data_IF_842924837700
#
_entry.id   IF_842924837700
#
_cell.length_a   1.000
_cell.length_b   1.000
_cell.length_c   1.000
_cell.angle_alpha   90.00
_cell.angle_beta   90.00
_cell.angle_gamma   90.00
#
_symmetry.space_group_name_H-M   'P 1'
#
loop_
_entity.id
_entity.type
_entity.pdbx_description
1 polymer ?
#
# COMPACT_ATOMS: atom_id res chain seq x y z
N UNK A 1 54.94 17.77 -40.68
CA UNK A 1 55.37 16.71 -39.76
C UNK A 1 54.15 16.30 -39.31
N UNK A 2 54.37 14.72 -39.22
CA UNK A 2 53.47 13.86 -39.31
C UNK A 2 52.16 14.10 -38.26
N UNK A 3 50.83 14.07 -38.56
CA UNK A 3 49.71 13.23 -37.17
C UNK A 3 50.02 12.14 -36.92
N UNK A 4 49.58 11.15 -36.21
CA UNK A 4 50.16 9.69 -35.68
C UNK A 4 48.70 9.39 -35.66
N UNK A 5 48.08 8.15 -36.13
CA UNK A 5 46.82 7.07 -35.80
C UNK A 5 47.97 5.85 -35.61
N UNK A 6 47.18 4.72 -34.93
CA UNK A 6 46.54 4.52 -34.08
C UNK A 6 46.84 3.52 -33.07
N UNK A 7 45.80 2.77 -32.26
CA UNK A 7 44.46 2.52 -32.49
C UNK A 7 43.63 2.69 -30.86
N UNK A 8 42.58 2.11 -31.10
CA UNK A 8 41.37 1.74 -30.00
C UNK A 8 41.82 0.70 -29.06
N UNK A 9 41.49 0.14 -28.14
CA UNK A 9 41.41 -1.13 -27.50
C UNK A 9 41.56 -1.13 -25.79
N UNK A 10 40.60 -1.26 -24.72
CA UNK A 10 39.34 -2.28 -24.47
C UNK A 10 38.99 -1.87 -22.97
N UNK A 11 37.62 -2.11 -22.82
CA UNK A 11 36.89 -1.92 -21.85
C UNK A 11 37.67 -2.01 -20.35
N UNK A 12 37.41 -1.51 -19.41
CA UNK A 12 37.20 -1.92 -18.06
C UNK A 12 36.31 -0.79 -17.76
N UNK A 13 34.89 -1.25 -17.58
CA UNK A 13 33.91 -0.69 -16.70
C UNK A 13 33.88 -0.92 -15.26
N UNK A 14 34.00 0.61 -15.08
CA UNK A 14 34.02 0.74 -13.33
C UNK A 14 32.45 0.86 -12.83
N UNK A 15 31.79 -0.13 -13.00
CA UNK A 15 30.15 -0.06 -12.64
C UNK A 15 30.56 -0.77 -11.25
N UNK A 16 31.52 -0.23 -10.30
CA UNK A 16 31.36 -0.79 -8.86
C UNK A 16 30.04 -1.06 -8.07
N UNK A 17 29.28 -1.84 -9.11
CA UNK A 17 27.63 -1.72 -8.60
C UNK A 17 27.83 -3.07 -7.94
N UNK A 18 28.39 -2.70 -6.43
CA UNK A 18 27.61 -3.53 -5.37
C UNK A 18 26.15 -3.48 -5.11
N UNK A 19 25.39 -4.03 -6.09
CA UNK A 19 23.96 -4.35 -5.70
C UNK A 19 24.34 -5.30 -4.44
N UNK A 20 23.95 -4.33 -3.48
CA UNK A 20 23.63 -5.29 -2.39
C UNK A 20 22.35 -6.27 -2.32
N UNK A 21 22.57 -7.29 -2.00
CA UNK A 21 21.64 -8.41 -2.72
C UNK A 21 20.55 -7.79 -1.33
N UNK A 22 19.46 -7.85 -2.07
CA UNK A 22 18.03 -7.42 -0.72
C UNK A 22 18.14 -9.13 0.08
N UNK A 23 18.70 -10.34 -0.11
CA UNK A 23 19.00 -11.39 0.90
C UNK A 23 19.40 -10.96 1.99
N UNK A 24 20.75 -10.25 1.85
CA UNK A 24 21.57 -10.40 2.65
C UNK A 24 21.57 -9.50 4.02
N UNK A 25 20.00 -8.66 4.31
CA UNK A 25 19.65 -8.19 5.22
C UNK A 25 18.96 -9.28 6.48
N UNK A 26 19.58 -9.17 7.71
CA UNK A 26 19.22 -9.75 8.37
C UNK A 26 17.90 -9.73 8.67
N UNK A 27 17.28 -10.99 8.43
CA UNK A 27 15.60 -11.07 8.25
C UNK A 27 14.75 -11.35 9.55
N UNK A 28 15.21 -10.24 10.65
CA UNK A 28 14.67 -10.52 11.78
C UNK A 28 12.78 -10.06 11.86
N UNK A 29 12.39 -11.77 12.22
CA UNK A 29 10.97 -11.68 11.80
C UNK A 29 10.59 -10.42 12.90
N UNK A 30 9.35 -9.87 12.14
CA UNK A 30 8.46 -8.60 13.47
C UNK A 30 8.28 -8.99 14.33
N UNK A 31 8.34 -7.96 15.33
CA UNK A 31 7.68 -8.81 16.69
C UNK A 31 6.41 -8.64 16.41
N UNK A 32 5.67 -9.73 17.14
CA UNK A 32 4.51 -10.18 17.36
C UNK A 32 3.37 -8.76 17.97
N UNK A 33 2.28 -8.71 17.65
CA UNK A 33 1.35 -7.30 18.60
C UNK A 33 1.98 -7.06 20.00
N UNK A 34 1.63 -8.30 20.96
CA UNK A 34 1.99 -8.31 22.23
C UNK A 34 3.22 -7.76 22.52
N UNK A 35 4.28 -8.38 21.86
CA UNK A 35 5.38 -7.88 22.01
C UNK A 35 5.96 -6.57 21.94
N UNK A 36 5.36 -6.28 20.78
CA UNK A 36 5.41 -4.50 20.48
C UNK A 36 4.38 -4.20 21.60
N UNK A 37 3.33 -4.15 21.76
CA UNK A 37 2.72 -3.38 23.06
C UNK A 37 3.22 -3.23 24.78
N UNK A 38 3.99 -4.40 24.70
CA UNK A 38 4.22 -4.94 26.12
C UNK A 38 5.86 -3.69 26.35
N UNK A 39 6.55 -4.21 25.11
CA UNK A 39 8.13 -3.87 24.89
C UNK A 39 8.35 -2.27 24.76
N UNK A 40 7.53 -1.70 24.45
CA UNK A 40 7.96 -0.69 23.71
C UNK A 40 6.69 0.70 24.01
N UNK A 41 7.50 1.87 24.43
CA UNK A 41 6.45 2.77 24.76
C UNK A 41 5.35 3.48 23.61
N UNK A 42 4.22 3.97 23.93
CA UNK A 42 3.43 4.68 23.07
C UNK A 42 3.79 5.16 22.34
N UNK A 43 4.62 6.27 22.66
CA UNK A 43 5.19 7.57 22.24
C UNK A 43 6.13 6.81 20.62
N UNK A 44 7.01 5.77 20.70
CA UNK A 44 7.85 4.96 20.16
C UNK A 44 6.90 4.13 18.99
N UNK A 45 5.41 3.60 19.48
CA UNK A 45 4.86 2.85 18.92
C UNK A 45 4.23 4.10 17.63
N UNK A 46 3.43 5.19 18.12
CA UNK A 46 3.43 6.17 17.28
C UNK A 46 4.56 6.85 16.21
N UNK A 47 5.80 6.52 17.14
CA UNK A 47 6.72 6.95 15.82
C UNK A 47 6.76 6.10 14.53
N UNK A 48 6.38 4.90 14.86
CA UNK A 48 6.83 3.82 14.02
C UNK A 48 5.56 4.02 12.98
N UNK A 49 4.31 3.72 13.68
CA UNK A 49 2.92 4.05 13.07
C UNK A 49 2.90 4.99 12.07
N UNK A 50 3.65 6.29 12.67
CA UNK A 50 3.46 7.76 10.82
C UNK A 50 4.56 7.30 10.16
N UNK A 51 5.70 6.19 10.60
CA UNK A 51 6.97 6.12 9.76
C UNK A 51 6.42 5.47 8.62
N UNK A 52 5.93 4.36 8.86
CA UNK A 52 4.90 3.02 7.86
C UNK A 52 3.94 4.04 6.86
N UNK A 53 3.24 4.96 7.59
CA UNK A 53 2.43 5.57 6.82
C UNK A 53 2.85 6.93 5.96
N UNK A 54 3.71 6.96 6.48
CA UNK A 54 4.92 8.35 5.81
C UNK A 54 4.93 7.55 4.47
N UNK A 55 5.92 6.09 4.29
CA UNK A 55 5.99 5.49 3.73
C UNK A 55 5.27 4.91 2.25
N UNK A 56 4.14 5.13 3.08
CA UNK A 56 2.85 4.13 2.17
C UNK A 56 2.41 5.69 1.60
N UNK A 57 2.18 6.68 1.68
CA UNK A 57 1.64 8.04 1.63
C UNK A 57 2.88 8.06 0.54
N UNK A 58 4.15 8.10 1.04
CA UNK A 58 5.04 8.40 -0.18
C UNK A 58 4.72 7.39 -1.75
N UNK A 59 4.10 6.89 -1.51
CA UNK A 59 4.07 5.60 -2.74
C UNK A 59 2.71 6.01 -3.55
N UNK A 60 1.78 6.18 -2.62
CA UNK A 60 0.35 7.01 -3.33
C UNK A 60 0.80 8.09 -4.28
N UNK A 61 1.32 9.04 -3.30
CA UNK A 61 2.12 10.14 -3.86
C UNK A 61 2.30 10.06 -5.26
N UNK A 62 3.51 9.59 -5.45
CA UNK A 62 4.16 9.07 -7.08
C UNK A 62 3.28 8.24 -8.04
N UNK A 63 2.07 7.47 -7.14
CA UNK A 63 1.07 6.97 -8.47
C UNK A 63 0.51 7.83 -8.79
N UNK A 64 0.06 8.76 -7.43
CA UNK A 64 -1.50 9.76 -7.84
C UNK A 64 -0.57 10.57 -9.30
N UNK A 65 0.64 10.93 -8.54
CA UNK A 65 1.01 11.86 -10.26
C UNK A 65 1.31 11.56 -11.47
N UNK A 66 1.73 10.48 -11.18
CA UNK A 66 1.91 9.49 -12.65
C UNK A 66 0.70 9.42 -13.20
N UNK A 67 -0.18 8.65 -12.64
CA UNK A 67 -1.96 8.84 -13.22
C UNK A 67 -2.74 10.33 -13.21
N UNK A 68 -2.45 11.27 -12.67
CA UNK A 68 -3.17 12.49 -13.13
C UNK A 68 -1.56 13.10 -14.37
N UNK A 69 -0.83 12.67 -14.43
CA UNK A 69 -0.01 13.40 -16.00
C UNK A 69 -0.37 12.00 -17.15
N UNK A 70 -0.95 11.12 -17.21
CA UNK A 70 -1.60 10.23 -17.82
C UNK A 70 -2.96 10.54 -18.52
N UNK A 71 -3.57 11.01 -17.70
CA UNK A 71 -4.85 11.13 -17.10
C UNK A 71 -4.90 13.17 -18.75
N UNK A 72 -4.06 13.67 -18.52
CA UNK A 72 -3.77 15.15 -18.78
C UNK A 72 -3.62 14.85 -19.84
N UNK A 73 -2.32 14.02 -20.41
CA UNK A 73 -1.82 13.26 -21.53
C UNK A 73 -2.95 12.75 -22.73
N UNK A 74 -3.69 11.95 -22.10
CA UNK A 74 -4.82 11.19 -22.71
C UNK A 74 -6.02 12.44 -23.16
N UNK A 75 -6.46 13.52 -21.94
CA UNK A 75 -7.31 14.42 -22.69
C UNK A 75 -6.55 15.09 -23.62
N UNK A 76 -5.44 15.33 -24.26
CA UNK A 76 -4.48 16.23 -25.12
C UNK A 76 -4.41 15.66 -26.11
N UNK A 77 -4.32 13.84 -26.29
CA UNK A 77 -4.09 13.20 -27.16
C UNK A 77 -5.60 13.05 -27.86
N UNK A 78 -6.95 12.93 -27.04
CA UNK A 78 -7.80 12.87 -27.53
C UNK A 78 -8.99 14.05 -28.23
N UNK A 79 -8.40 15.30 -27.54
CA UNK A 79 -8.30 16.72 -28.05
C UNK A 79 -8.08 17.09 -29.40
N UNK A 80 -6.65 16.42 -29.44
CA UNK A 80 -5.61 16.82 -30.72
C UNK A 80 -6.00 15.63 -31.92
N UNK A 81 -6.77 14.34 -31.53
CA UNK A 81 -6.96 13.83 -32.52
C UNK A 81 -5.68 12.75 -32.71
N UNK A 82 -4.43 12.73 -32.41
CA UNK A 82 -3.34 12.43 -32.11
C UNK A 82 -3.06 11.29 -31.13
N UNK A 83 -3.11 9.82 -31.53
CA UNK A 83 -2.84 8.91 -31.14
C UNK A 83 -3.73 8.59 -29.65
N UNK A 84 -5.48 8.90 -29.74
CA UNK A 84 -6.04 8.57 -29.44
C UNK A 84 -6.78 7.51 -29.03
N UNK A 85 -6.74 7.36 -27.10
CA UNK A 85 -7.34 5.99 -27.10
C UNK A 85 -8.52 5.86 -27.52
N UNK A 86 -9.38 4.63 -27.00
CA UNK A 86 -10.67 4.39 -27.10
C UNK A 86 -11.42 4.88 -26.20
N UNK A 87 -11.70 5.10 -25.94
CA UNK A 87 -12.93 5.70 -25.15
C UNK A 87 -13.03 4.94 -23.48
N UNK A 88 -12.98 3.34 -23.21
CA UNK A 88 -12.64 2.79 -22.46
C UNK A 88 -11.53 2.87 -21.68
N UNK A 89 -10.52 3.13 -22.41
CA UNK A 89 -9.03 3.12 -21.81
C UNK A 89 -9.31 4.58 -21.09
N UNK A 90 -9.95 5.64 -22.05
CA UNK A 90 -9.78 7.10 -21.42
C UNK A 90 -10.90 6.69 -19.82
N UNK A 91 -11.87 6.11 -19.82
CA UNK A 91 -12.60 5.92 -18.89
C UNK A 91 -11.73 4.82 -17.31
N UNK A 92 -11.04 3.95 -17.93
CA UNK A 92 -10.28 3.78 -17.21
C UNK A 92 -8.98 4.51 -16.55
N UNK A 93 -8.15 5.17 -17.52
CA UNK A 93 -7.49 6.08 -16.98
C UNK A 93 -7.88 7.59 -16.14
N UNK A 94 -9.23 8.25 -16.29
CA UNK A 94 -9.90 8.38 -15.60
C UNK A 94 -9.83 7.90 -14.02
N UNK A 95 -10.77 6.85 -14.29
CA UNK A 95 -11.10 5.71 -12.89
C UNK A 95 -9.81 5.58 -11.96
N UNK A 96 -8.82 5.62 -12.46
CA UNK A 96 -7.35 5.15 -12.15
C UNK A 96 -7.29 6.67 -11.43
N UNK A 97 -6.73 7.75 -11.72
CA UNK A 97 -6.35 8.57 -11.43
C UNK A 97 -7.65 9.38 -10.51
N UNK A 98 -8.67 8.87 -10.52
CA UNK A 98 -9.21 9.90 -9.18
C UNK A 98 -9.21 8.75 -7.56
N UNK A 99 -8.98 7.11 -8.23
CA UNK A 99 -8.65 5.94 -7.10
C UNK A 99 -7.54 6.48 -6.46
N UNK A 100 -6.58 6.60 -7.35
CA UNK A 100 -4.87 6.97 -6.03
C UNK A 100 -4.95 8.17 -5.62
N UNK A 101 -5.70 9.08 -6.26
CA UNK A 101 -6.07 10.96 -5.83
C UNK A 101 -6.90 10.55 -4.49
N UNK A 102 -7.81 9.71 -3.82
CA UNK A 102 -8.51 9.36 -3.28
C UNK A 102 -7.66 9.08 -2.22
N UNK A 103 -6.84 7.75 -2.38
CA UNK A 103 -6.42 6.86 -1.50
C UNK A 103 -5.14 8.21 -0.69
N UNK A 104 -4.43 8.63 -1.48
CA UNK A 104 -3.61 9.92 -1.04
C UNK A 104 -4.47 10.46 -0.10
N UNK A 105 -5.42 11.18 -0.76
CA UNK A 105 -5.94 12.08 0.63
C UNK A 105 -6.32 11.53 1.72
N UNK A 106 -7.17 9.76 1.52
CA UNK A 106 -7.68 9.06 2.81
C UNK A 106 -6.14 9.24 3.81
N UNK A 107 -5.05 8.57 3.43
CA UNK A 107 -3.69 8.37 3.31
C UNK A 107 -3.38 9.75 4.31
N UNK A 108 -3.20 10.74 3.51
CA UNK A 108 -3.10 12.24 4.37
C UNK A 108 -3.69 12.25 5.56
N UNK A 109 -5.20 12.65 5.44
CA UNK A 109 -5.96 12.45 6.73
C UNK A 109 -5.77 11.76 7.93
N UNK A 110 -5.25 10.32 7.51
CA UNK A 110 -4.97 9.08 8.37
C UNK A 110 -3.25 9.65 9.40
N UNK A 111 -2.82 10.32 8.41
CA UNK A 111 -0.98 11.04 8.93
C UNK A 111 -1.67 12.29 9.80
N UNK A 112 -2.03 12.87 9.57
CA UNK A 112 -2.81 14.10 10.55
C UNK A 112 -3.42 13.87 11.94
N UNK A 113 -3.99 12.83 12.12
CA UNK A 113 -4.83 12.08 13.00
C UNK A 113 -3.85 10.96 13.80
N UNK A 114 -3.39 10.50 13.27
CA UNK A 114 -2.18 9.65 14.31
C UNK A 114 -1.02 10.86 14.41
N UNK A 115 -0.50 11.99 14.25
CA UNK A 115 0.37 12.57 14.46
C UNK A 115 -0.24 13.14 15.63
N UNK A 116 -1.70 13.92 15.94
CA UNK A 116 -2.78 14.32 16.67
C UNK A 116 -2.49 13.97 17.89
N UNK A 117 -2.35 12.65 17.88
CA UNK A 117 -2.58 11.86 19.06
C UNK A 117 -1.62 12.25 20.06
N UNK A 118 -1.80 12.39 21.78
CA UNK A 118 -0.70 12.58 22.60
C UNK A 118 -0.42 10.74 23.51
N UNK A 119 0.76 10.92 23.54
CA UNK A 119 1.29 9.45 23.90
C UNK A 119 1.93 9.47 25.28
N UNK A 120 1.95 9.05 26.12
CA UNK A 120 3.14 8.85 27.20
C UNK A 120 4.48 8.34 26.32
N UNK A 121 5.55 8.66 27.46
CA UNK A 121 6.85 8.01 26.80
C UNK A 121 7.57 6.49 27.66
N UNK A 122 6.77 6.01 28.76
CA UNK A 122 6.95 4.97 29.23
C UNK A 122 5.97 4.10 28.33
N UNK A 123 6.37 2.31 28.31
CA UNK A 123 5.64 1.02 28.33
C UNK A 123 4.17 1.30 28.98
N UNK A 124 3.15 1.04 28.54
CA UNK A 124 1.85 0.94 28.96
C UNK A 124 2.10 0.23 30.37
N UNK A 125 2.61 -1.31 30.58
CA UNK A 125 2.66 -1.89 31.46
C UNK A 125 3.45 -0.70 33.02
N UNK A 126 4.57 0.20 32.60
CA UNK A 126 5.13 0.45 33.62
C UNK A 126 4.67 2.23 33.55
N UNK A 127 3.43 2.65 32.81
CA UNK A 127 2.56 4.10 33.25
C UNK A 127 1.27 3.62 34.10
N UNK A 128 0.86 2.59 33.48
CA UNK A 128 -0.51 2.44 34.20
C UNK A 128 -0.38 1.27 35.55
N UNK A 129 0.91 0.60 35.72
CA UNK A 129 1.41 0.41 37.03
C UNK A 129 0.07 -1.69 36.96
N UNK A 130 -0.09 -2.00 35.84
CA UNK A 130 -0.95 -2.93 35.50
C UNK A 130 -0.35 -4.14 36.94
N UNK A 131 -1.06 -4.62 37.54
CA UNK A 131 -1.13 -5.65 39.12
C UNK A 131 -2.24 -6.76 38.47
N UNK A 132 -2.23 -8.06 38.87
CA UNK A 132 -3.25 -9.18 39.31
C UNK A 132 -3.88 -9.26 37.61
N UNK A 133 -5.25 -9.26 38.01
CA UNK A 133 -6.08 -9.13 37.11
C UNK A 133 -6.25 -8.16 36.18
N UNK A 134 -5.64 -6.97 36.55
CA UNK A 134 -5.64 -6.16 35.44
C UNK A 134 -4.21 -6.28 34.52
N UNK A 135 -3.81 -6.90 34.81
CA UNK A 135 -2.48 -7.61 33.86
C UNK A 135 -2.92 -8.63 32.94
N UNK A 136 -3.47 -9.60 33.79
CA UNK A 136 -4.51 -10.70 32.46
C UNK A 136 -5.47 -9.86 31.83
N UNK A 137 -6.03 -9.44 31.90
CA UNK A 137 -7.50 -8.50 31.20
C UNK A 137 -6.31 -7.31 30.01
N UNK A 138 -5.35 -6.82 29.88
CA UNK A 138 -4.80 -5.99 29.23
C UNK A 138 -3.79 -7.47 28.30
N UNK A 139 -3.63 -8.91 28.66
CA UNK A 139 -3.54 -9.63 27.89
C UNK A 139 -4.48 -10.09 26.98
N UNK A 140 -5.50 -10.51 27.45
CA UNK A 140 -6.90 -10.89 26.76
C UNK A 140 -7.11 -9.97 25.47
N UNK A 141 -7.43 -8.39 26.44
CA UNK A 141 -7.31 -7.53 24.96
C UNK A 141 -6.46 -7.63 23.92
N UNK A 142 -5.18 -7.30 23.97
CA UNK A 142 -4.14 -7.54 23.01
C UNK A 142 -4.28 -8.74 22.48
N UNK A 143 -4.64 -10.37 22.92
CA UNK A 143 -4.84 -11.14 22.25
C UNK A 143 -6.04 -11.29 21.05
N UNK A 144 -7.12 -10.49 22.10
CA UNK A 144 -8.72 -10.12 21.20
C UNK A 144 -8.39 -9.61 19.79
N UNK A 145 -7.09 -8.53 20.14
CA UNK A 145 -7.20 -7.49 19.05
C UNK A 145 -6.20 -7.99 18.02
N UNK A 146 -5.31 -9.13 18.17
CA UNK A 146 -4.16 -9.89 17.09
C UNK A 146 -5.39 -11.17 16.08
N UNK A 147 -6.63 -11.47 17.13
CA UNK A 147 -7.42 -12.34 16.40
C UNK A 147 -7.94 -11.50 15.37
N UNK A 148 -8.72 -10.02 15.85
CA UNK A 148 -9.50 -9.51 15.09
C UNK A 148 -8.81 -8.84 13.64
N UNK A 149 -7.46 -8.28 14.14
CA UNK A 149 -6.52 -7.99 12.75
C UNK A 149 -6.13 -8.89 11.88
N UNK A 150 -5.53 -10.15 12.31
CA UNK A 150 -5.67 -11.47 12.11
C UNK A 150 -6.69 -11.89 10.76
N UNK A 151 -7.85 -12.05 11.24
CA UNK A 151 -9.56 -11.95 10.87
C UNK A 151 -9.51 -10.75 9.66
N UNK A 152 -9.20 -9.87 9.86
CA UNK A 152 -9.84 -8.56 8.59
C UNK A 152 -8.39 -8.94 7.81
N UNK A 153 -7.31 -8.92 7.71
CA UNK A 153 -6.09 -9.23 6.53
C UNK A 153 -6.53 -10.47 5.92
N UNK A 154 -7.70 -11.59 6.31
CA UNK A 154 -7.67 -12.76 5.97
C UNK A 154 -9.00 -12.73 4.61
N UNK A 155 -10.16 -11.50 5.47
CA UNK A 155 -11.07 -11.14 4.56
C UNK A 155 -10.68 -10.29 3.86
N UNK A 156 -9.98 -9.26 3.37
CA UNK A 156 -9.22 -8.49 2.81
C UNK A 156 -8.51 -9.46 1.72
N UNK A 157 -7.80 -10.53 2.07
CA UNK A 157 -7.08 -11.45 1.08
C UNK A 157 -7.89 -12.30 0.47
N UNK A 158 -8.83 -12.45 0.56
CA UNK A 158 -9.66 -13.44 0.18
C UNK A 158 -10.64 -12.36 -1.26
N UNK A 159 -10.44 -13.23 -2.50
CA UNK A 159 -11.24 -12.80 -3.51
C UNK A 159 -12.36 -12.80 -3.55
N UNK A 160 -13.12 -11.60 -3.47
CA UNK A 160 -14.44 -11.38 -3.73
C UNK A 160 -14.75 -11.72 -5.14
N UNK A 161 -15.03 -13.07 -5.07
CA UNK A 161 -15.74 -13.78 -6.38
C UNK A 161 -16.81 -13.07 -6.11
N UNK A 162 -17.35 -11.76 -7.63
CA UNK A 162 -18.43 -11.71 -7.76
C UNK A 162 -19.07 -12.08 -8.59
N UNK A 163 -19.26 -13.74 -8.69
CA UNK A 163 -20.16 -14.12 -8.90
C UNK A 163 -20.76 -15.50 -8.37
N UNK A 164 -22.33 -14.63 -7.90
CA UNK A 164 -23.47 -14.89 -7.33
C UNK A 164 -23.98 -14.79 -8.20
N UNK A 165 -24.96 -15.48 -9.23
CA UNK A 165 -25.75 -15.91 -9.77
C UNK A 165 -26.53 -14.59 -10.79
N UNK A 166 -26.30 -14.71 -12.00
CA UNK A 166 -27.62 -13.99 -12.70
C UNK A 166 -27.78 -15.29 -13.65
N UNK A 167 -28.37 -16.14 -13.13
CA UNK A 167 -28.67 -17.14 -13.76
C UNK A 167 -30.30 -17.63 -12.68
N UNK A 168 -31.25 -16.31 -13.68
CA UNK A 168 -32.32 -17.61 -14.08
C UNK A 168 -32.84 -16.89 -15.55
N UNK A 169 -32.71 -17.70 -16.31
CA UNK A 169 -32.38 -18.09 -17.75
C UNK A 169 -33.83 -17.61 -18.36
N UNK A 170 -33.97 -17.23 -19.47
CA UNK A 170 -35.18 -16.77 -20.63
C UNK A 170 -35.41 -18.23 -21.34
N UNK A 171 -36.74 -18.91 -20.75
CA UNK A 171 -37.16 -19.97 -20.99
C UNK A 171 -38.31 -19.27 -22.25
N UNK A 172 -37.44 -18.60 -23.34
CA UNK A 172 -38.79 -18.94 -24.59
C UNK A 172 -38.90 -20.57 -25.07
N UNK A 173 -39.96 -20.35 -25.87
CA UNK A 173 -40.15 -21.11 -26.83
C UNK A 173 -41.08 -22.46 -26.25
N UNK A 174 -42.77 -21.99 -26.36
CA UNK A 174 -43.59 -23.46 -26.97
C UNK A 174 -44.72 -22.52 -27.36
N UNK A 175 -44.56 -22.20 -28.88
CA UNK A 175 -45.83 -22.09 -29.84
C UNK A 175 -46.57 -23.60 -30.10
N UNK A 176 -47.80 -23.55 -29.29
CA UNK A 176 -49.23 -24.00 -29.97
C UNK A 176 -50.19 -23.42 -30.22
N UNK A 177 -50.31 -23.61 -31.62
CA UNK A 177 -51.92 -23.36 -32.58
C UNK A 177 -52.92 -23.73 -31.20
N UNK A 178 -54.44 -23.11 -31.47
CA UNK A 178 -55.95 -23.63 -30.84
C UNK A 178 -56.57 -22.14 -30.80
#
# INVERSE_FOLDING_TARGET
>A
MTLRLEPEQEGESLIDSTCADAADLPSVEPLSLDQRVISRSVKTLKAEAISSLATLHAAHLVGASVWDERRIAARINAASGVKAASPEVLAEIEGLAVTWQNDLSAITNALQQVAAISCPEAPISQDLRLEGEEQDLAADLIESCSVELTRHQLELAIPQDDNDEQEHNDEQEHTHEG
#
